data_IF_192426794346
#
_entry.id   IF_192426794346
#
_cell.length_a   1.000
_cell.length_b   1.000
_cell.length_c   1.000
_cell.angle_alpha   90.00
_cell.angle_beta   90.00
_cell.angle_gamma   90.00
#
_symmetry.space_group_name_H-M   'P 1'
#
loop_
_entity.id
_entity.type
_entity.pdbx_description
1 polymer ?
#
# COMPACT_ATOMS: atom_id res chain seq x y z
N UNK A 1 13.90 31.42 1.26
CA UNK A 1 14.74 30.43 0.97
C UNK A 1 14.33 29.05 1.84
N UNK A 2 13.66 29.60 3.06
CA UNK A 2 14.12 28.43 4.13
C UNK A 2 12.15 27.65 4.33
N UNK A 3 11.46 28.59 3.73
CA UNK A 3 10.16 27.65 3.93
C UNK A 3 10.07 26.29 2.53
N UNK A 4 10.94 26.57 1.55
CA UNK A 4 11.25 25.25 0.33
C UNK A 4 11.63 24.42 0.63
N UNK A 5 12.91 24.56 1.49
CA UNK A 5 13.77 23.81 2.54
C UNK A 5 12.70 22.80 3.02
N UNK A 6 11.88 23.39 4.12
CA UNK A 6 11.25 22.56 4.91
C UNK A 6 9.91 21.73 4.19
N UNK A 7 9.50 22.26 3.14
CA UNK A 7 8.38 21.93 2.31
C UNK A 7 8.75 20.26 1.65
N UNK A 8 10.20 20.75 0.81
CA UNK A 8 11.19 19.13 0.43
C UNK A 8 11.24 18.16 1.58
N UNK A 9 12.10 18.57 2.92
CA UNK A 9 11.97 17.54 3.64
C UNK A 9 10.67 16.92 4.81
N UNK A 10 9.82 17.71 4.94
CA UNK A 10 8.06 17.10 4.88
C UNK A 10 8.04 16.04 4.24
N UNK A 11 7.78 16.71 2.72
CA UNK A 11 7.68 15.56 1.68
C UNK A 11 8.07 14.44 1.54
N UNK A 12 9.31 14.55 1.96
CA UNK A 12 9.99 13.29 2.34
C UNK A 12 9.76 12.25 3.09
N UNK A 13 9.28 13.05 4.81
CA UNK A 13 8.86 12.35 5.84
C UNK A 13 7.97 11.42 5.43
N UNK A 14 6.86 12.39 4.74
CA UNK A 14 5.86 11.65 4.27
C UNK A 14 5.69 10.36 3.42
N UNK A 15 6.23 10.32 2.25
CA UNK A 15 6.34 9.40 1.44
C UNK A 15 7.05 8.35 1.81
N UNK A 16 8.08 8.48 2.87
CA UNK A 16 8.62 7.37 4.00
C UNK A 16 7.60 6.43 4.51
N UNK A 17 7.16 7.65 5.48
CA UNK A 17 6.18 7.50 6.29
C UNK A 17 4.92 6.30 5.41
N UNK A 18 4.44 7.07 4.74
CA UNK A 18 3.33 6.17 4.10
C UNK A 18 3.46 4.50 3.43
N UNK A 19 4.85 4.91 2.86
CA UNK A 19 5.27 3.10 1.97
C UNK A 19 5.57 2.33 3.63
N UNK A 20 6.12 2.81 4.69
CA UNK A 20 6.28 1.71 5.99
C UNK A 20 4.85 1.79 6.23
N UNK A 21 3.68 2.41 6.68
CA UNK A 21 2.87 1.77 6.88
C UNK A 21 1.81 0.93 5.48
N UNK A 22 1.93 1.35 3.97
CA UNK A 22 1.70 0.36 3.29
C UNK A 22 2.50 -1.04 3.41
N UNK A 23 3.14 -1.16 4.10
CA UNK A 23 4.30 -2.51 4.15
C UNK A 23 3.37 -2.91 5.82
N UNK A 24 3.66 -2.46 6.49
CA UNK A 24 2.55 -3.10 7.44
C UNK A 24 1.50 -3.76 7.44
N UNK A 25 0.45 -2.89 6.30
CA UNK A 25 -0.86 -3.18 5.85
C UNK A 25 -0.80 -4.68 4.85
N UNK A 26 0.11 -4.78 4.26
CA UNK A 26 0.44 -5.67 3.44
C UNK A 26 1.19 -7.27 4.44
N UNK A 27 1.76 -6.76 5.49
CA UNK A 27 1.78 -7.87 6.49
C UNK A 27 0.83 -8.35 6.90
N UNK A 28 0.28 -7.22 7.45
CA UNK A 28 -0.95 -7.49 8.23
C UNK A 28 -2.08 -8.95 7.47
N UNK A 29 -2.26 -8.34 6.43
CA UNK A 29 -2.95 -8.97 5.29
C UNK A 29 -2.32 -10.21 5.08
N UNK A 30 -1.49 -10.57 4.63
CA UNK A 30 -0.90 -12.17 4.54
C UNK A 30 -1.18 -12.57 6.10
N UNK A 31 -0.86 -12.29 7.23
CA UNK A 31 -0.75 -12.89 8.38
C UNK A 31 -2.14 -13.29 8.41
N UNK A 32 -3.38 -12.43 8.14
CA UNK A 32 -4.47 -12.86 8.63
C UNK A 32 -4.93 -13.48 7.07
N UNK A 33 -4.57 -13.40 6.00
CA UNK A 33 -5.02 -14.62 5.08
C UNK A 33 -4.35 -15.95 5.39
N UNK A 34 -2.93 -15.74 6.16
CA UNK A 34 -2.45 -17.77 6.33
C UNK A 34 -2.69 -17.68 7.83
N UNK A 35 -3.46 -17.17 8.41
CA UNK A 35 -4.37 -17.81 9.64
C UNK A 35 -5.43 -18.98 9.34
N UNK A 36 -5.46 -19.94 10.02
CA UNK A 36 -6.34 -21.15 10.44
C UNK A 36 -7.93 -20.52 10.37
N UNK A 37 -8.06 -19.36 11.15
CA UNK A 37 -9.40 -18.90 11.33
C UNK A 37 -9.97 -18.17 9.99
N UNK A 38 -11.12 -18.81 9.42
CA UNK A 38 -11.48 -18.08 8.29
C UNK A 38 -12.02 -17.03 8.21
N UNK A 39 -12.04 -16.66 9.58
CA UNK A 39 -12.79 -14.84 10.36
C UNK A 39 -11.40 -14.16 9.70
N UNK A 40 -10.35 -14.59 9.93
CA UNK A 40 -9.37 -13.49 9.79
C UNK A 40 -9.43 -13.25 7.98
N UNK A 41 -9.71 -13.64 7.29
CA UNK A 41 -10.15 -13.90 5.99
C UNK A 41 -10.58 -12.56 5.65
N UNK A 42 -11.75 -12.13 5.94
CA UNK A 42 -12.62 -10.88 6.05
C UNK A 42 -11.74 -9.60 6.71
N UNK A 43 -10.99 -10.17 7.48
CA UNK A 43 -10.09 -9.29 8.27
C UNK A 43 -9.14 -9.01 7.02
N UNK A 44 -7.91 -9.62 6.55
CA UNK A 44 -7.28 -9.49 5.44
C UNK A 44 -7.66 -8.85 4.61
N UNK A 45 -9.19 -9.29 3.89
CA UNK A 45 -10.04 -8.33 3.32
C UNK A 45 -10.06 -6.78 3.29
N UNK A 46 -10.32 -6.68 4.49
CA UNK A 46 -10.67 -5.10 5.34
C UNK A 46 -8.98 -4.47 5.33
N UNK A 47 -7.63 -5.61 5.80
CA UNK A 47 -6.36 -4.51 5.83
C UNK A 47 -5.79 -4.49 3.82
N UNK A 48 -6.57 -5.04 2.80
CA UNK A 48 -6.26 -4.59 1.83
C UNK A 48 -7.22 -3.84 1.06
N UNK A 49 -8.59 -3.23 1.60
CA UNK A 49 -9.14 -2.33 1.26
C UNK A 49 -8.49 -0.68 1.73
N UNK A 50 -8.20 -1.20 3.15
CA UNK A 50 -7.69 0.32 3.63
C UNK A 50 -6.12 0.50 3.07
N UNK A 51 -5.29 -0.70 2.77
CA UNK A 51 -4.54 -0.36 1.81
C UNK A 51 -4.27 0.02 0.29
N UNK A 52 -5.42 -0.28 -0.59
CA UNK A 52 -6.00 0.62 -1.31
C UNK A 52 -6.25 2.03 -1.50
N UNK A 53 -7.11 2.13 -0.76
CA UNK A 53 -7.40 3.39 -0.39
C UNK A 53 -6.45 4.54 0.27
N UNK A 54 -5.65 3.98 0.87
CA UNK A 54 -4.16 4.94 1.29
C UNK A 54 -3.38 5.08 0.15
N UNK A 55 -3.09 4.03 -0.75
CA UNK A 55 -2.39 3.87 -1.72
C UNK A 55 -2.79 4.97 -3.35
N UNK A 56 -4.16 5.64 -3.33
CA UNK A 56 -4.96 5.96 -3.65
C UNK A 56 -4.84 7.13 -3.86
N UNK A 57 -4.69 7.60 -2.67
CA UNK A 57 -4.72 9.01 -1.68
C UNK A 57 -3.73 9.27 -2.04
N UNK A 58 -2.29 8.50 -2.06
CA UNK A 58 -0.86 8.84 -1.43
C UNK A 58 -0.29 9.01 -2.96
N UNK A 59 -1.07 8.06 -3.56
CA UNK A 59 -0.27 8.54 -5.13
C UNK A 59 -1.20 9.55 -5.90
N UNK A 60 -2.42 9.80 -5.90
CA UNK A 60 -3.06 11.10 -6.51
C UNK A 60 -2.36 12.60 -5.76
N UNK A 61 -1.82 12.48 -4.58
CA UNK A 61 -1.21 13.40 -4.08
C UNK A 61 0.32 13.87 -4.36
N UNK A 62 1.06 12.83 -5.11
CA UNK A 62 2.72 12.72 -5.38
C UNK A 62 2.27 13.05 -7.09
N UNK A 63 1.13 12.51 -7.64
CA UNK A 63 0.87 13.05 -8.87
C UNK A 63 0.76 14.35 -9.21
N UNK A 64 -0.30 15.23 -8.28
CA UNK A 64 -0.27 16.50 -8.36
C UNK A 64 1.04 17.19 -8.20
N UNK A 65 2.34 16.73 -7.57
CA UNK A 65 3.30 17.57 -6.75
C UNK A 65 4.28 17.20 -7.54
N UNK A 66 4.61 16.20 -7.95
CA UNK A 66 6.04 16.05 -8.98
C UNK A 66 5.73 14.75 -10.04
N UNK A 67 6.14 14.85 -11.75
CA UNK A 67 5.85 14.02 -12.18
C UNK A 67 7.10 13.03 -12.32
N UNK A 68 7.08 12.87 -10.84
CA UNK A 68 8.68 11.85 -10.34
C UNK A 68 8.76 10.16 -10.59
N UNK A 69 9.36 9.94 -11.80
CA UNK A 69 9.25 8.53 -12.40
C UNK A 69 9.59 7.64 -11.75
N UNK A 70 10.23 7.91 -10.28
CA UNK A 70 10.30 6.70 -9.29
C UNK A 70 9.33 5.96 -8.31
N UNK A 71 8.27 6.78 -8.05
CA UNK A 71 7.04 7.07 -7.62
C UNK A 71 6.44 5.88 -8.14
N UNK A 72 6.58 5.74 -9.61
CA UNK A 72 5.33 5.12 -10.40
C UNK A 72 6.12 3.72 -10.39
N UNK A 73 7.24 3.05 -10.26
CA UNK A 73 7.63 1.87 -10.09
C UNK A 73 7.35 0.88 -8.74
N UNK A 74 7.78 1.94 -7.80
CA UNK A 74 6.75 1.58 -6.61
C UNK A 74 5.53 1.06 -6.35
N UNK A 75 4.63 2.30 -7.00
CA UNK A 75 3.70 1.61 -7.31
C UNK A 75 2.69 1.21 -8.14
N UNK A 76 3.33 0.48 -9.31
CA UNK A 76 3.70 -0.87 -10.09
C UNK A 76 4.45 -1.89 -9.56
N UNK A 77 4.67 -2.61 -8.64
CA UNK A 77 5.52 -3.07 -7.79
C UNK A 77 4.38 -3.69 -6.92
N UNK A 78 4.28 -2.66 -5.95
CA UNK A 78 2.85 -2.70 -4.76
C UNK A 78 1.53 -3.22 -5.50
N UNK A 79 1.16 -2.18 -6.74
CA UNK A 79 0.49 -3.16 -7.37
C UNK A 79 -0.10 -4.36 -7.60
N UNK A 80 1.59 -5.22 -8.31
CA UNK A 80 1.47 -6.47 -8.92
C UNK A 80 1.27 -7.39 -7.72
N UNK A 81 2.18 -6.79 -6.77
CA UNK A 81 2.20 -8.02 -5.47
C UNK A 81 1.01 -7.68 -4.68
N UNK A 82 -0.32 -7.10 -4.80
CA UNK A 82 -1.46 -6.95 -4.28
C UNK A 82 -2.10 -7.30 -5.39
N UNK A 83 -2.32 -7.21 -6.31
CA UNK A 83 -2.94 -8.28 -6.97
C UNK A 83 -2.82 -10.05 -7.05
N UNK A 84 -1.33 -10.42 -7.36
CA UNK A 84 -0.80 -11.60 -6.73
C UNK A 84 -1.48 -12.05 -5.72
N UNK A 85 -1.28 -11.17 -4.43
CA UNK A 85 -2.10 -12.02 -3.15
C UNK A 85 -3.38 -12.19 -2.95
N UNK A 86 -4.13 -10.83 -3.59
CA UNK A 86 -5.99 -11.22 -3.76
C UNK A 86 -6.11 -12.76 -4.75
N UNK A 87 -5.23 -13.08 -5.81
CA UNK A 87 -5.23 -14.13 -6.51
C UNK A 87 -5.51 -15.28 -5.60
N UNK A 88 -4.19 -15.48 -5.06
CA UNK A 88 -3.38 -16.28 -4.01
C UNK A 88 -4.68 -16.89 -2.73
N UNK A 89 -5.15 -15.78 -2.28
CA UNK A 89 -5.76 -15.88 -1.53
C UNK A 89 -7.46 -16.22 -2.13
N UNK A 90 -7.81 -16.06 -3.50
CA UNK A 90 -9.29 -16.37 -3.47
C UNK A 90 -8.92 -17.83 -4.59
N UNK A 91 -7.69 -18.35 -4.24
CA UNK A 91 -7.51 -19.62 -4.69
C UNK A 91 -8.10 -20.91 -3.70
N UNK A 92 -8.27 -19.90 -2.39
CA UNK A 92 -8.66 -20.95 -1.38
C UNK A 92 -10.25 -21.06 -1.41
N UNK A 93 -10.74 -19.95 -2.29
CA UNK A 93 -12.35 -20.79 -2.32
C UNK A 93 -12.85 -21.29 -3.77
N UNK A 94 -12.01 -21.28 -4.87
CA UNK A 94 -12.15 -22.02 -5.71
C UNK A 94 -11.55 -23.41 -5.90
N UNK A 95 -10.84 -24.07 -5.13
CA UNK A 95 -10.01 -25.27 -4.78
C UNK A 95 -9.99 -25.75 -3.77
#
# INVERSE_FOLDING_TARGET
MGDILKDNKSNKLLKIGTNIILVLLLIGAIQMFYDDDYTNDHFGGLFMMVFFIIKIISSFMISLKEGDKKAVVLDLSLMVFSVLLLVVSSMKYFF
#
